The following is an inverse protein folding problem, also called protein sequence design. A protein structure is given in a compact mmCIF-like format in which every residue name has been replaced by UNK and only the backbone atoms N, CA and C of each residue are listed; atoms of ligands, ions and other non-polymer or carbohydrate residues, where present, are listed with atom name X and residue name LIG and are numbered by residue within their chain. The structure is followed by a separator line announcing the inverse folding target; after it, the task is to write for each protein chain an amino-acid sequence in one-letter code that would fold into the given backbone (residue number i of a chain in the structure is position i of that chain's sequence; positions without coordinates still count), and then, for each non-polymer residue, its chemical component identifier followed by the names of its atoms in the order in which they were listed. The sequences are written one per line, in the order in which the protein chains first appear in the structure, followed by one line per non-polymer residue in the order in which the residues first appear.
data_IF_638003852346
#
_entry.id   IF_638003852346
#
_cell.length_a   1.000
_cell.length_b   1.000
_cell.length_c   1.000
_cell.angle_alpha   90.00
_cell.angle_beta   90.00
_cell.angle_gamma   90.00
#
_symmetry.space_group_name_H-M   'P 1'
#
loop_
_entity.id
_entity.type
_entity.pdbx_description
1 polymer ?
#
# COMPACT_ATOMS: atom_id res chain seq x y z
N UNK A 1 1.69 3.35 26.98
CA UNK A 1 1.81 2.99 25.69
C UNK A 1 0.46 1.52 25.65
N UNK A 2 -0.72 1.63 24.90
CA UNK A 2 -1.74 0.47 24.81
C UNK A 2 -1.17 -0.83 24.02
N UNK A 3 -1.06 -2.00 24.96
CA UNK A 3 -0.49 -3.00 24.24
C UNK A 3 -1.02 -3.61 22.94
N UNK A 4 -2.50 -3.19 22.44
CA UNK A 4 -3.55 -3.05 21.16
C UNK A 4 -2.25 -2.23 20.34
N UNK A 5 -1.31 -1.29 20.52
CA UNK A 5 -0.74 -0.63 19.68
C UNK A 5 0.84 -1.00 19.23
N UNK A 6 1.30 -2.03 20.08
CA UNK A 6 2.42 -2.75 19.82
C UNK A 6 2.07 -4.19 19.44
N UNK A 7 1.02 -4.50 19.36
CA UNK A 7 0.70 -5.66 18.90
C UNK A 7 0.10 -5.24 17.08
N UNK A 8 -0.91 -4.05 16.95
CA UNK A 8 -0.85 -3.69 15.84
C UNK A 8 0.47 -4.15 15.12
N UNK A 9 1.38 -2.95 15.80
CA UNK A 9 2.88 -2.72 14.84
C UNK A 9 3.14 -4.34 14.73
N UNK A 10 3.29 -5.53 15.53
CA UNK A 10 4.25 -6.82 15.60
C UNK A 10 3.23 -7.25 14.39
N UNK A 11 1.59 -7.38 14.46
CA UNK A 11 0.87 -8.10 13.20
C UNK A 11 1.34 -7.79 12.02
N UNK A 12 1.51 -6.03 12.03
CA UNK A 12 2.20 -5.50 10.80
C UNK A 12 3.28 -6.00 9.91
N UNK A 13 4.59 -6.20 10.72
CA UNK A 13 5.88 -6.73 10.74
C UNK A 13 5.49 -8.59 10.30
N UNK A 14 5.02 -9.33 10.53
CA UNK A 14 4.47 -10.18 10.42
C UNK A 14 3.81 -10.21 8.94
N UNK A 15 2.85 -9.66 8.54
CA UNK A 15 1.72 -9.31 7.45
C UNK A 15 2.85 -8.75 6.50
N UNK A 16 3.92 -7.94 6.89
CA UNK A 16 5.08 -8.09 6.01
C UNK A 16 6.13 -8.69 5.39
N UNK A 17 6.25 -9.71 6.32
CA UNK A 17 7.18 -10.97 5.96
C UNK A 17 6.55 -11.74 4.96
N UNK A 18 5.21 -11.93 4.83
CA UNK A 18 4.71 -12.74 3.94
C UNK A 18 4.39 -11.88 2.25
N UNK A 19 3.99 -10.69 2.74
CA UNK A 19 3.67 -9.85 1.60
C UNK A 19 4.92 -9.42 0.79
N UNK A 20 6.07 -9.02 0.84
CA UNK A 20 7.12 -8.62 1.08
C UNK A 20 6.85 -9.29 -0.60
N UNK A 21 7.72 -10.35 -0.62
CA UNK A 21 8.04 -11.34 -1.84
C UNK A 21 6.76 -10.91 -2.89
N UNK A 22 5.57 -10.97 -2.70
CA UNK A 22 4.45 -10.04 -3.66
C UNK A 22 4.99 -8.96 -4.17
N UNK A 23 5.20 -8.19 -3.65
CA UNK A 23 5.51 -6.77 -3.19
C UNK A 23 6.49 -6.52 -4.22
N UNK A 24 7.60 -7.38 -4.13
CA UNK A 24 8.95 -7.11 -5.27
C UNK A 24 8.79 -7.67 -6.11
N UNK A 25 7.51 -8.81 -6.20
CA UNK A 25 7.19 -9.07 -7.98
C UNK A 25 6.74 -7.93 -8.59
N UNK A 26 5.58 -7.39 -7.73
CA UNK A 26 4.71 -6.45 -8.42
C UNK A 26 5.35 -5.34 -8.97
N UNK A 27 6.04 -4.44 -8.29
CA UNK A 27 6.98 -3.77 -8.84
C UNK A 27 7.96 -4.25 -9.91
N UNK A 28 8.60 -5.24 -9.81
CA UNK A 28 9.93 -5.83 -11.08
C UNK A 28 8.84 -5.97 -11.99
N UNK A 29 7.29 -6.54 -12.18
CA UNK A 29 6.39 -6.50 -13.20
C UNK A 29 6.18 -5.18 -13.75
N UNK A 30 5.70 -4.27 -12.99
CA UNK A 30 5.26 -2.96 -13.25
C UNK A 30 6.76 -1.87 -14.02
N UNK A 31 7.93 -2.63 -13.40
CA UNK A 31 8.70 -1.84 -14.17
C UNK A 31 8.89 -1.98 -15.87
N UNK A 32 9.06 -3.26 -15.79
CA UNK A 32 8.79 -4.15 -17.30
C UNK A 32 7.74 -4.33 -18.56
N UNK A 33 6.55 -3.83 -17.74
CA UNK A 33 5.56 -2.95 -17.90
C UNK A 33 6.21 -1.11 -19.12
N UNK A 34 7.04 -0.75 -18.09
CA UNK A 34 7.52 0.72 -18.09
C UNK A 34 8.49 0.27 -19.41
N UNK A 35 9.10 -0.54 -19.12
CA UNK A 35 10.45 -0.57 -20.30
C UNK A 35 10.31 -1.40 -21.87
N UNK A 36 8.73 -1.75 -22.33
CA UNK A 36 7.76 -2.47 -22.83
C UNK A 36 8.69 -4.18 -23.31
N UNK A 37 8.89 -4.68 -22.05
CA UNK A 37 9.89 -6.12 -21.76
C UNK A 37 8.82 -7.18 -21.96
N UNK A 38 8.76 -8.43 -22.25
CA UNK A 38 8.01 -9.52 -21.92
C UNK A 38 7.60 -9.33 -20.21
N UNK A 39 6.32 -9.89 -20.22
CA UNK A 39 5.88 -10.09 -18.82
C UNK A 39 5.86 -11.48 -18.37
N UNK A 40 6.49 -11.47 -17.67
CA UNK A 40 6.86 -13.01 -16.76
C UNK A 40 5.57 -12.74 -15.60
N UNK A 41 5.06 -14.12 -15.56
CA UNK A 41 4.40 -14.71 -14.97
C UNK A 41 4.92 -14.85 -13.08
N UNK A 42 3.78 -14.94 -11.89
CA UNK A 42 4.40 -14.69 -10.76
C UNK A 42 5.63 -15.50 -10.15
N UNK A 43 5.34 -16.96 -10.21
CA UNK A 43 5.87 -18.48 -9.76
C UNK A 43 7.02 -18.14 -10.85
N UNK A 44 7.25 -18.46 -11.98
CA UNK A 44 8.45 -18.87 -13.18
C UNK A 44 9.74 -17.51 -12.41
N UNK A 45 8.74 -16.20 -12.05
CA UNK A 45 9.78 -15.06 -12.05
C UNK A 45 10.22 -15.27 -10.65
N UNK A 46 9.69 -15.33 -9.74
CA UNK A 46 10.50 -15.79 -8.23
C UNK A 46 11.03 -16.73 -7.84
N UNK A 47 10.67 -17.79 -8.92
CA UNK A 47 12.06 -19.55 -8.68
C UNK A 47 13.23 -18.81 -9.12
N UNK A 48 12.71 -17.99 -10.53
CA UNK A 48 14.35 -17.53 -11.39
C UNK A 48 15.18 -16.35 -10.58
N UNK A 49 14.46 -15.67 -9.95
CA UNK A 49 15.34 -14.70 -8.92
C UNK A 49 15.77 -15.66 -8.30
N UNK A 50 15.13 -16.68 -7.15
CA UNK A 50 15.85 -17.16 -5.92
C UNK A 50 16.72 -18.26 -6.56
N UNK A 51 17.13 -18.55 -7.86
CA UNK A 51 18.37 -19.17 -8.70
C UNK A 51 18.87 -18.25 -8.91
N UNK A 52 19.05 -17.58 -9.51
CA UNK A 52 19.98 -16.16 -9.84
C UNK A 52 20.26 -15.22 -8.92
N UNK A 53 20.01 -15.04 -7.42
CA UNK A 53 20.25 -13.98 -6.84
C UNK A 53 19.98 -14.64 -4.83
N UNK A 54 19.75 -15.95 -4.94
CA UNK A 54 19.11 -16.35 -3.78
C UNK A 54 17.97 -15.90 -2.97
N UNK A 55 17.51 -16.60 -2.14
CA UNK A 55 15.65 -16.05 -1.16
C UNK A 55 16.39 -14.63 -0.91
N UNK A 56 16.96 -14.00 -0.71
CA UNK A 56 16.93 -12.68 0.36
C UNK A 56 16.68 -11.70 -0.75
N UNK A 57 17.43 -11.97 -2.05
CA UNK A 57 16.60 -11.19 -2.87
C UNK A 57 15.33 -10.27 -3.11
N UNK A 58 14.75 -11.21 -3.08
CA UNK A 58 13.22 -10.92 -2.35
C UNK A 58 12.36 -10.30 -1.41
N UNK A 59 13.57 -10.08 -0.65
CA UNK A 59 13.56 -9.20 0.51
C UNK A 59 14.36 -7.78 0.93
N UNK A 60 14.69 -7.76 -0.62
CA UNK A 60 15.28 -6.48 -1.10
C UNK A 60 14.23 -5.15 -0.47
N UNK A 61 14.59 -4.31 -0.14
CA UNK A 61 14.00 -3.00 0.67
C UNK A 61 12.79 -3.02 1.61
N UNK A 62 13.13 -4.31 2.31
CA UNK A 62 11.97 -5.00 3.34
C UNK A 62 12.14 -3.71 4.35
N UNK A 63 13.59 -3.64 5.04
CA UNK A 63 13.85 -2.40 6.10
C UNK A 63 12.98 -1.23 5.74
N UNK A 64 13.06 0.06 4.61
CA UNK A 64 12.25 0.53 4.75
C UNK A 64 11.11 0.49 5.31
N UNK A 65 10.28 -0.54 4.92
CA UNK A 65 8.69 -0.80 5.16
C UNK A 65 8.74 -1.43 6.50
N UNK A 66 9.30 -1.78 7.13
CA UNK A 66 9.24 -2.03 8.26
C UNK A 66 9.09 -1.11 9.16
N UNK A 67 10.29 -0.11 9.20
CA UNK A 67 10.41 0.88 9.67
C UNK A 67 9.17 2.00 9.68
N UNK A 68 9.08 2.36 9.20
CA UNK A 68 7.78 2.67 8.54
C UNK A 68 6.27 2.14 8.54
N UNK A 69 6.14 1.03 9.04
CA UNK A 69 4.42 0.36 9.24
C UNK A 69 4.28 1.09 10.65
N UNK A 70 5.15 1.43 11.67
CA UNK A 70 4.50 2.01 12.81
C UNK A 70 4.18 3.41 12.95
N UNK A 71 5.12 4.20 12.26
CA UNK A 71 4.33 5.45 12.25
C UNK A 71 3.29 6.47 11.41
N UNK A 72 3.33 5.22 10.32
CA UNK A 72 2.40 5.37 9.65
C UNK A 72 0.68 5.10 9.91
N UNK A 73 0.65 3.63 10.33
CA UNK A 73 -0.49 3.35 11.31
C UNK A 73 -0.53 4.25 12.35
N UNK A 74 -0.28 4.57 13.00
CA UNK A 74 -0.16 5.57 14.35
C UNK A 74 -0.53 6.63 13.58
N UNK A 75 0.01 7.37 12.66
CA UNK A 75 -0.53 8.49 12.21
C UNK A 75 -1.90 8.51 11.27
N UNK A 76 -1.88 7.43 11.08
CA UNK A 76 -3.68 7.01 10.50
C UNK A 76 -4.67 7.01 11.19
N UNK A 77 -4.25 6.40 12.35
CA UNK A 77 -5.89 6.13 13.27
C UNK A 77 -5.81 7.42 14.32
N UNK A 78 -4.68 7.75 14.68
CA UNK A 78 -4.16 9.24 15.46
C UNK A 78 -5.08 10.22 14.78
N UNK A 79 -4.89 10.61 13.48
CA UNK A 79 -5.49 11.33 12.99
C UNK A 79 -6.93 11.21 12.36
N UNK A 80 -7.64 10.24 12.24
CA UNK A 80 -9.09 10.24 12.23
C UNK A 80 -9.43 10.02 13.28
N UNK A 81 -9.13 9.72 14.62
CA UNK A 81 -9.80 9.83 15.58
C UNK A 81 -10.06 11.21 15.97
N UNK A 82 -8.66 11.91 15.75
CA UNK A 82 -9.18 13.54 16.23
C UNK A 82 -10.15 14.16 15.24
N UNK A 83 -10.13 13.61 13.58
CA UNK A 83 -11.22 14.04 12.55
C UNK A 83 -12.46 13.54 13.50
N UNK A 84 -12.98 12.33 13.90
CA UNK A 84 -13.83 12.32 13.75
C UNK A 84 -14.21 12.55 15.25
N UNK A 85 -13.72 13.37 16.75
CA UNK A 85 -14.09 14.00 17.53
C UNK A 85 -14.23 15.49 17.56
N UNK A 86 -13.66 16.19 16.43
CA UNK A 86 -13.67 17.84 16.07
C UNK A 86 -14.76 17.82 14.80
N UNK A 87 -14.88 17.31 13.81
CA UNK A 87 -15.96 17.20 12.97
C UNK A 87 -17.41 17.11 13.03
N UNK A 88 -18.07 18.64 12.88
CA UNK A 88 -19.38 18.39 13.47
C UNK A 88 -20.07 18.12 12.15
N UNK A 89 -20.22 17.29 11.54
CA UNK A 89 -20.67 16.93 10.49
C UNK A 89 -22.03 15.89 10.38
N UNK A 90 -23.12 16.31 10.71
CA UNK A 90 -24.44 15.38 11.25
C UNK A 90 -24.43 14.34 9.82
N UNK A 91 -23.79 13.83 9.14
CA UNK A 91 -24.17 12.64 7.92
C UNK A 91 -22.46 12.03 8.22
N UNK A 92 -22.39 10.76 9.25
CA UNK A 92 -21.83 10.15 9.92
C UNK A 92 -21.28 9.17 8.40
N UNK A 93 -21.90 8.92 7.17
CA UNK A 93 -20.86 8.66 6.34
C UNK A 93 -20.25 9.79 5.74
N UNK A 94 -20.67 11.30 5.34
CA UNK A 94 -19.77 12.10 4.87
C UNK A 94 -18.53 12.05 6.18
N UNK A 95 -19.18 12.11 7.61
CA UNK A 95 -17.83 12.29 8.35
C UNK A 95 -16.69 11.25 7.90
N UNK A 96 -17.23 9.84 8.34
CA UNK A 96 -15.83 9.01 8.09
C UNK A 96 -15.51 9.10 6.65
N UNK A 97 -15.87 9.81 5.65
CA UNK A 97 -15.29 9.74 3.87
C UNK A 97 -14.56 10.81 4.56
N UNK A 98 -14.72 12.02 5.19
CA UNK A 98 -13.64 13.31 4.98
C UNK A 98 -12.55 12.60 6.12
N UNK A 99 -13.01 11.94 7.32
CA UNK A 99 -11.98 11.71 8.30
C UNK A 99 -10.61 10.56 7.24
N UNK A 100 -10.90 9.66 7.04
CA UNK A 100 -10.38 8.71 5.85
C UNK A 100 -9.25 9.34 4.94
N UNK A 101 -9.99 10.39 4.45
CA UNK A 101 -9.31 11.16 3.21
C UNK A 101 -8.45 11.86 4.09
N UNK A 102 -8.52 12.66 4.77
CA UNK A 102 -7.70 13.32 5.71
C UNK A 102 -6.39 12.52 6.36
N UNK A 103 -6.74 11.02 6.86
CA UNK A 103 -5.98 10.82 7.32
C UNK A 103 -4.92 10.09 6.19
N UNK A 104 -5.58 9.36 5.54
CA UNK A 104 -5.28 9.12 3.85
C UNK A 104 -3.79 10.02 3.56
N UNK A 105 -4.21 11.34 3.42
CA UNK A 105 -3.39 11.79 3.14
C UNK A 105 -2.13 12.13 4.29
N UNK A 106 -2.62 12.69 5.52
CA UNK A 106 -1.37 12.55 6.23
C UNK A 106 -0.13 11.72 6.79
N UNK A 107 -0.84 10.38 6.64
CA UNK A 107 0.18 9.04 6.35
C UNK A 107 0.86 9.37 5.64
N UNK A 108 0.35 9.59 4.06
CA UNK A 108 1.34 9.76 2.69
C UNK A 108 2.26 10.25 3.12
N UNK A 109 2.63 11.52 3.54
CA UNK A 109 3.35 12.47 4.08
C UNK A 109 4.79 11.67 4.94
N UNK A 110 4.78 10.25 5.58
CA UNK A 110 5.62 9.82 6.23
C UNK A 110 5.88 8.21 5.34
N UNK A 111 4.88 8.11 4.70
CA UNK A 111 4.93 6.80 4.11
C UNK A 111 5.95 6.97 2.62
N UNK A 112 5.76 8.25 1.96
CA UNK A 112 5.94 8.42 0.88
C UNK A 112 7.66 8.23 0.93
N UNK A 113 8.41 8.63 1.48
CA UNK A 113 10.28 8.54 1.71
C UNK A 113 10.21 7.03 1.61
N UNK A 114 9.71 6.24 2.27
CA UNK A 114 9.55 4.88 2.82
C UNK A 114 9.54 4.15 1.86
N UNK A 115 8.48 4.38 0.70
CA UNK A 115 7.93 3.44 -0.13
C UNK A 115 8.93 4.21 -0.78
N UNK A 116 9.56 5.07 -1.24
CA UNK A 116 10.47 5.50 -2.67
C UNK A 116 11.49 4.76 -2.33
N UNK A 117 12.43 4.74 -0.91
CA UNK A 117 13.27 3.72 -0.49
C UNK A 117 13.15 2.44 -1.12
N UNK A 118 12.38 1.88 -0.63
CA UNK A 118 12.09 0.17 -1.00
C UNK A 118 12.24 0.45 -2.26
N UNK A 119 10.99 1.15 -3.34
CA UNK A 119 11.23 0.92 -4.65
C UNK A 119 12.62 1.06 -5.50
N UNK A 120 13.17 2.13 -4.87
CA UNK A 120 14.81 1.91 -5.76
C UNK A 120 15.74 1.12 -4.70
N UNK A 121 15.51 0.76 -3.84
CA UNK A 121 16.40 -0.32 -3.84
C UNK A 121 16.15 -1.51 -4.54
N UNK A 122 14.62 -2.01 -4.81
CA UNK A 122 14.05 -3.05 -5.53
C UNK A 122 14.69 -2.80 -6.88
N UNK A 123 14.97 -1.38 -7.48
CA UNK A 123 15.60 -1.37 -8.71
C UNK A 123 16.91 -1.31 -8.92
N UNK A 124 17.86 -1.82 -7.76
CA UNK A 124 19.31 -1.66 -7.30
C UNK A 124 19.99 -0.19 -7.74
N UNK A 125 19.14 0.95 -7.55
CA UNK A 125 19.70 2.21 -7.43
C UNK A 125 20.73 2.36 -6.17
N UNK A 126 21.81 3.39 -6.38
CA UNK A 126 22.22 3.75 -4.69
C UNK A 126 21.49 4.45 -4.41
N UNK A 127 21.89 4.05 -2.60
CA UNK A 127 20.82 4.87 -1.83
C UNK A 127 20.71 6.18 -1.32
N UNK A 128 22.31 7.32 -2.07
CA UNK A 128 21.99 8.23 -2.34
C UNK A 128 21.27 9.11 -3.42
N UNK A 129 20.73 8.79 -4.47
CA UNK A 129 19.21 9.31 -4.93
C UNK A 129 18.11 9.20 -4.36
N UNK A 130 17.84 8.14 -3.25
CA UNK A 130 16.84 8.22 -2.56
C UNK A 130 16.87 9.60 -2.08
N UNK A 131 17.62 9.50 -0.98
CA UNK A 131 17.40 10.70 -0.30
C UNK A 131 17.30 12.51 -1.01
N UNK A 132 17.30 12.39 -2.61
CA UNK A 132 17.32 13.87 -3.37
C UNK A 132 15.48 14.13 -3.49
N UNK A 133 15.18 12.38 -3.88
CA UNK A 133 14.18 12.25 -4.48
C UNK A 133 12.92 11.46 -3.40
N UNK A 134 13.18 11.91 -2.42
CA UNK A 134 12.44 11.02 -1.29
C UNK A 134 10.76 11.19 -1.68
N UNK A 135 10.45 12.17 -1.88
CA UNK A 135 8.86 12.60 -2.23
C UNK A 135 8.46 12.17 -3.87
N UNK A 136 9.19 11.89 -4.47
CA UNK A 136 8.95 11.12 -5.96
C UNK A 136 7.48 10.64 -6.08
N UNK A 137 7.01 10.41 -6.86
CA UNK A 137 5.29 10.26 -7.18
C UNK A 137 4.19 10.54 -5.59
N UNK A 138 4.61 11.67 -4.91
CA UNK A 138 3.53 11.56 -3.56
C UNK A 138 2.78 12.37 -3.95
N UNK A 139 1.82 13.15 -5.11
CA UNK A 139 0.77 13.66 -5.73
C UNK A 139 0.02 12.16 -6.08
N UNK A 140 0.65 11.08 -6.37
CA UNK A 140 -0.32 9.62 -7.08
C UNK A 140 -0.54 9.26 -5.83
N UNK A 141 0.44 9.06 -4.82
CA UNK A 141 0.54 8.42 -3.79
C UNK A 141 -0.88 8.87 -2.46
N UNK A 142 -0.73 10.17 -2.60
CA UNK A 142 -1.33 11.04 -1.71
C UNK A 142 -3.26 10.84 -2.30
N UNK A 143 -3.54 10.60 -3.87
CA UNK A 143 -4.99 10.53 -3.63
C UNK A 143 -5.02 9.14 -4.02
N UNK A 144 -4.47 8.17 -4.22
CA UNK A 144 -4.47 6.73 -4.32
C UNK A 144 -4.55 6.40 -2.30
N UNK A 145 -3.62 6.85 -1.60
CA UNK A 145 -4.19 6.55 -0.16
C UNK A 145 -5.40 7.41 0.56
N UNK A 146 -5.80 8.30 0.23
CA UNK A 146 -7.09 9.28 0.81
C UNK A 146 -7.98 8.32 -0.04
N UNK A 147 -8.53 7.92 -1.25
CA UNK A 147 -9.26 7.68 -1.55
C UNK A 147 -9.67 5.90 -1.13
N UNK A 148 -8.26 5.23 -1.00
CA UNK A 148 -8.32 3.83 -0.47
C UNK A 148 -8.95 3.79 1.34
N UNK A 149 -8.19 4.93 2.16
CA UNK A 149 -8.25 5.30 3.60
C UNK A 149 -9.65 5.31 3.82
N UNK A 150 -10.38 6.30 2.66
CA UNK A 150 -11.99 6.81 3.12
C UNK A 150 -13.03 5.96 2.84
N UNK A 151 -12.30 4.81 1.89
CA UNK A 151 -13.36 3.92 1.50
C UNK A 151 -12.87 2.65 2.71
N UNK A 152 -12.38 2.51 3.57
CA UNK A 152 -12.13 1.71 4.46
C UNK A 152 -12.46 2.08 5.86
N UNK A 153 -12.33 3.55 6.43
CA UNK A 153 -13.08 3.69 7.05
C UNK A 153 -14.40 3.82 6.71
N UNK A 154 -15.10 4.34 5.96
CA UNK A 154 -16.13 4.33 4.91
C UNK A 154 -16.90 3.10 5.78
N UNK A 155 -16.58 1.62 5.41
CA UNK A 155 -16.74 0.26 5.31
C UNK A 155 -16.68 0.00 6.34
N UNK A 156 -15.78 0.18 7.20
CA UNK A 156 -15.69 -0.06 8.95
C UNK A 156 -17.06 0.24 9.55
N UNK A 157 -17.39 1.48 9.10
CA UNK A 157 -18.37 2.46 10.36
C UNK A 157 -19.64 1.91 9.91
N UNK A 158 -19.73 1.94 8.49
CA UNK A 158 -20.91 1.46 8.01
C UNK A 158 -21.71 0.59 8.25
N UNK A 159 -20.97 -1.05 8.12
CA UNK A 159 -21.09 -2.27 8.82
C UNK A 159 -20.84 -2.55 10.66
N UNK A 160 -22.02 -2.07 10.82
CA UNK A 160 -21.76 -2.30 12.43
C UNK A 160 -22.24 -3.49 12.92
N UNK A 161 -22.96 -4.44 12.19
CA UNK A 161 -23.65 -5.73 13.13
C UNK A 161 -22.67 -6.66 13.37
N UNK A 162 -22.88 -7.25 14.18
CA UNK A 162 -22.56 -8.18 15.35
C UNK A 162 -21.30 -9.48 14.67
N UNK A 163 -22.23 -9.91 13.64
CA UNK A 163 -21.14 -10.96 12.49
C UNK A 163 -19.95 -10.58 12.25
N UNK A 164 -19.02 -10.93 12.84
CA UNK A 164 -17.76 -10.38 12.58
C UNK A 164 -16.88 -11.23 11.15
N UNK A 165 -17.71 -12.36 10.92
CA UNK A 165 -17.21 -13.11 9.54
C UNK A 165 -17.98 -12.32 8.54
N UNK A 166 -18.72 -11.81 8.67
CA UNK A 166 -20.00 -10.59 7.23
C UNK A 166 -18.98 -9.56 7.45
N UNK A 167 -18.95 -8.71 8.84
CA UNK A 167 -18.15 -7.23 8.33
C UNK A 167 -16.77 -7.60 7.88
N UNK A 168 -15.94 -8.75 7.95
CA UNK A 168 -14.43 -9.04 7.36
C UNK A 168 -15.01 -9.26 5.69
N UNK A 169 -15.97 -9.84 5.39
CA UNK A 169 -16.10 -10.28 4.19
C UNK A 169 -16.40 -8.82 3.43
N UNK A 170 -17.66 -7.52 3.94
CA UNK A 170 -17.82 -6.51 3.54
C UNK A 170 -16.65 -5.88 3.10
N UNK A 171 -15.40 -5.58 4.10
CA UNK A 171 -14.27 -4.74 4.40
C UNK A 171 -13.17 -5.29 2.80
N UNK A 172 -13.15 -6.72 3.19
CA UNK A 172 -12.07 -7.27 2.05
C UNK A 172 -12.89 -7.29 0.87
N UNK A 173 -13.97 -7.13 0.08
CA UNK A 173 -14.37 -6.80 -0.96
C UNK A 173 -14.59 -5.20 -1.04
N UNK A 174 -14.81 -4.40 -0.14
CA UNK A 174 -14.65 -2.74 -0.36
C UNK A 174 -13.10 -2.87 -0.59
N UNK A 175 -12.34 -3.75 0.13
CA UNK A 175 -10.86 -3.02 -0.27
C UNK A 175 -10.00 -3.42 -1.64
N UNK A 176 -10.52 -4.87 -1.79
CA UNK A 176 -10.43 -5.37 -3.51
C UNK A 176 -11.30 -4.28 -4.99
N UNK A 177 -12.27 -4.08 -4.43
CA UNK A 177 -12.48 -2.82 -5.29
C UNK A 177 -12.37 -1.34 -5.51
N UNK A 178 -11.94 -0.88 -4.50
CA UNK A 178 -11.22 0.32 -4.37
C UNK A 178 -9.91 0.17 -4.51
N UNK A 179 -8.73 -0.92 -4.42
CA UNK A 179 -7.45 -1.45 -5.31
C UNK A 179 -8.10 -1.50 -7.02
N UNK A 180 -8.88 -2.41 -7.32
CA UNK A 180 -8.77 -1.91 -8.39
C UNK A 180 -9.03 -0.72 -8.98
N UNK A 181 -9.76 0.39 -8.66
CA UNK A 181 -10.16 1.74 -8.98
C UNK A 181 -9.21 2.54 -8.67
N UNK A 182 -8.33 2.31 -7.54
CA UNK A 182 -7.02 3.07 -7.40
C UNK A 182 -5.86 2.42 -8.08
N UNK A 183 -5.82 1.61 -8.89
CA UNK A 183 -4.80 0.87 -9.66
C UNK A 183 -4.06 1.84 -10.66
N UNK A 184 -4.75 2.64 -11.76
CA UNK A 184 -4.19 3.27 -12.43
C UNK A 184 -3.09 4.72 -11.79
N UNK A 185 -3.42 5.11 -10.14
CA UNK A 185 -2.58 5.91 -9.55
C UNK A 185 -1.74 5.18 -9.27
N UNK A 186 -1.52 3.79 -8.65
CA UNK A 186 -0.51 3.63 -8.04
C UNK A 186 0.20 2.96 -9.32
N UNK A 187 -0.10 2.63 -10.74
CA UNK A 187 1.19 2.39 -11.67
C UNK A 187 1.56 3.72 -11.47
N UNK A 188 0.82 4.45 -11.59
CA UNK A 188 1.93 5.86 -12.12
C UNK A 188 3.02 6.57 -10.91
N UNK A 189 1.92 6.26 -9.53
CA UNK A 189 3.58 6.52 -8.80
C UNK A 189 4.36 5.93 -8.66
N UNK A 190 4.33 4.53 -9.04
CA UNK A 190 5.32 3.23 -9.08
C UNK A 190 6.14 3.88 -10.17
N UNK A 191 5.85 4.14 -11.30
CA UNK A 191 6.53 5.05 -12.28
C UNK A 191 7.47 6.05 -12.26
N UNK A 192 7.17 7.07 -11.45
CA UNK A 192 7.28 8.00 -10.94
C UNK A 192 8.54 8.26 -9.75
N UNK A 193 8.19 6.30 -9.01
CA UNK A 193 9.16 6.33 -7.98
C UNK A 193 10.90 5.44 -8.70
N UNK A 194 10.42 4.67 -10.00
CA UNK A 194 11.30 4.02 -10.33
C UNK A 194 12.30 5.16 -11.52
N UNK A 195 11.18 5.82 -12.03
CA UNK A 195 12.31 6.46 -12.95
C UNK A 195 12.57 8.13 -12.57
N UNK A 196 13.92 8.71 -12.83
CA UNK A 196 14.59 9.66 -12.25
C UNK A 196 13.34 10.86 -12.42
N UNK A 197 13.66 12.01 -11.96
CA UNK A 197 13.11 13.81 -12.64
C UNK A 197 12.67 14.11 -13.62
N UNK A 198 13.02 13.13 -14.85
CA UNK A 198 13.08 13.63 -16.22
C UNK A 198 11.69 13.28 -16.85
N UNK A 199 10.40 12.26 -15.79
CA UNK A 199 9.85 12.14 -16.29
C UNK A 199 7.84 12.74 -15.74
N UNK A 200 7.89 14.28 -16.59
CA UNK A 200 6.75 14.75 -16.84
C UNK A 200 5.45 14.27 -17.11
N UNK A 201 4.90 13.16 -17.54
CA UNK A 201 3.95 12.74 -18.02
C UNK A 201 2.50 13.19 -17.18
N UNK A 202 1.23 13.58 -18.26
CA UNK A 202 0.32 14.06 -17.64
C UNK A 202 -0.86 12.53 -17.45
N UNK A 203 -1.53 12.83 -16.47
CA UNK A 203 -2.04 11.44 -16.20
C UNK A 203 -2.83 11.01 -17.16
N UNK A 204 -3.71 11.69 -18.19
CA UNK A 204 -4.25 11.80 -19.58
C UNK A 204 -3.53 11.74 -20.49
N UNK A 205 -2.28 11.91 -20.54
CA UNK A 205 -1.18 10.78 -21.68
C UNK A 205 -0.47 9.63 -20.91
N UNK A 206 -0.83 9.29 -20.26
CA UNK A 206 -0.27 8.28 -19.20
C UNK A 206 -1.51 6.85 -20.20
N UNK A 207 -2.73 8.02 -19.31
CA UNK A 207 -4.04 6.32 -19.82
C UNK A 207 -3.69 6.49 -21.50
N UNK A 208 -3.42 8.00 -22.43
CA UNK A 208 -3.70 6.93 -23.99
C UNK A 208 -2.16 5.94 -24.21
N UNK A 209 -1.00 6.57 -23.80
CA UNK A 209 0.05 5.71 -23.65
C UNK A 209 0.14 4.24 -23.24
N UNK A 210 -0.72 4.41 -21.82
CA UNK A 210 -0.27 2.03 -20.98
C UNK A 210 -1.70 1.99 -21.36
N UNK A 211 -2.70 2.74 -21.32
CA UNK A 211 -4.72 1.69 -21.69
C UNK A 211 -4.65 0.80 -20.38
N UNK A 212 -5.17 -0.24 -21.21
CA UNK A 212 -5.60 -1.47 -20.00
C UNK A 212 -4.23 -1.88 -19.13
N UNK A 213 -2.85 -1.54 -19.65
CA UNK A 213 -1.70 -1.60 -18.85
C UNK A 213 -0.76 -0.87 -17.63
N UNK A 214 -2.23 -0.04 -17.19
CA UNK A 214 -2.24 0.51 -16.06
C UNK A 214 -2.77 -0.09 -14.79
N UNK A 215 -3.66 -1.17 -15.43
CA UNK A 215 -3.90 -1.92 -14.30
C UNK A 215 -2.98 -3.34 -13.77
N UNK A 216 -1.86 -3.42 -14.91
CA UNK A 216 -1.18 -3.79 -14.38
C UNK A 216 -0.18 -4.20 -12.91
N UNK A 217 -0.41 -5.45 -12.13
CA UNK A 217 -0.25 -5.43 -11.19
C UNK A 217 -1.63 -5.97 -10.10
N UNK A 218 -2.82 -5.91 -10.44
CA UNK A 218 -3.93 -5.09 -9.63
C UNK A 218 -3.89 -7.06 -8.70
N UNK A 219 -3.90 -7.85 -9.80
CA UNK A 219 -3.63 -9.83 -9.01
C UNK A 219 -2.31 -9.46 -7.83
N UNK A 220 -1.53 -8.68 -7.55
CA UNK A 220 -0.37 -8.97 -6.90
C UNK A 220 -1.16 -8.07 -5.75
N UNK A 221 -1.48 -6.54 -6.03
CA UNK A 221 -1.80 -6.01 -4.67
C UNK A 221 -3.27 -6.93 -4.04
N UNK A 222 -4.49 -7.54 -5.06
CA UNK A 222 -5.43 -8.04 -4.39
C UNK A 222 -4.74 -9.80 -3.48
N UNK A 223 -3.70 -10.35 -3.78
CA UNK A 223 -2.89 -10.84 -2.76
C UNK A 223 -2.22 -10.48 -1.94
N UNK A 224 -1.45 -9.62 -1.83
CA UNK A 224 -0.83 -8.90 -0.80
C UNK A 224 -1.98 -8.31 0.22
N UNK A 225 -3.24 -7.68 -0.56
CA UNK A 225 -3.95 -7.57 0.33
C UNK A 225 -4.87 -8.56 1.31
N UNK A 226 -5.09 -9.96 0.40
CA UNK A 226 -5.73 -10.90 1.44
C UNK A 226 -4.44 -11.66 2.39
N UNK A 227 -3.41 -11.47 1.92
CA UNK A 227 -2.49 -12.12 3.04
C UNK A 227 -2.59 -11.05 4.22
N UNK A 228 -2.51 -9.22 4.15
CA UNK A 228 -2.48 -8.38 5.05
C UNK A 228 -3.55 -9.13 5.80
N UNK A 229 -5.00 -8.84 5.11
CA UNK A 229 -6.05 -9.22 6.16
C UNK A 229 -6.20 -10.46 7.16
N UNK A 230 -5.93 -11.67 6.12
CA UNK A 230 -5.73 -12.68 6.79
C UNK A 230 -4.91 -13.11 7.64
N UNK A 231 -3.23 -12.81 7.43
CA UNK A 231 -2.19 -13.02 8.38
C UNK A 231 -1.95 -11.94 9.23
N UNK A 232 -3.02 -10.90 9.88
CA UNK A 232 -2.78 -9.46 9.93
C UNK A 232 -3.84 -9.81 11.23
N UNK A 233 -4.76 -10.18 10.89
CA UNK A 233 -6.08 -10.34 11.94
C UNK A 233 -5.90 -11.66 12.86
N UNK A 234 -5.18 -12.96 12.25
CA UNK A 234 -4.58 -13.94 13.21
C UNK A 234 -3.62 -13.59 13.62
N UNK A 235 -2.65 -13.01 13.59
CA UNK A 235 -1.68 -12.84 14.37
C UNK A 235 -2.09 -11.46 15.25
N UNK A 236 -2.87 -10.71 15.56
CA UNK A 236 -2.90 -9.72 15.94
C UNK A 236 -4.28 -9.96 17.23
N UNK A 237 -5.56 -10.94 16.71
CA UNK A 237 -6.36 -11.77 17.87
C UNK A 237 -5.31 -12.93 18.58
N UNK A 238 -4.13 -13.80 17.92
CA UNK A 238 -3.09 -14.41 19.03
C UNK A 238 -2.55 -13.43 19.62
N UNK A 239 -2.13 -12.30 19.82
CA UNK A 239 -1.51 -11.58 20.59
C UNK A 239 -2.39 -10.98 21.35
N UNK A 240 -3.62 -10.51 20.97
CA UNK A 240 -4.36 -10.17 22.40
C UNK A 240 -5.03 -11.10 22.82
N UNK A 241 -4.90 -12.09 22.97
CA UNK A 241 -5.51 -13.60 24.01
C UNK A 241 -4.38 -13.75 25.13
N UNK A 242 -3.60 -13.02 24.64
CA UNK A 242 -2.45 -13.22 26.15
C UNK A 242 -2.62 -11.90 26.48
#
# INVERSE_FOLDING_TARGET
MDKSLLYGGLSGVVESCFSHPIDFYKVKYQESVFNGQPRKHMIPFMINQVKTNGFLSLYTGFIPKIVSIIPVRTTFWGVQDICNKNLQIENEMTKYTVSGLVAGFCQTIIETPAEVAKIQMMGHKPSKIVMKNAFNGFRWNAIRNSVFCSAICLSNNYYQKDDKFLKFMVNASSAFVISVVTQPFDFMKTKYQINDHTYKLSFFDAVREYKFKMFSGTFSRAYTGAINMGVGALVFNYLMSY
#
